data_IF_649228846191
#
_entry.id   IF_649228846191
#
_cell.length_a   1.000
_cell.length_b   1.000
_cell.length_c   1.000
_cell.angle_alpha   90.00
_cell.angle_beta   90.00
_cell.angle_gamma   90.00
#
_symmetry.space_group_name_H-M   'P 1'
#
loop_
_entity.id
_entity.type
_entity.pdbx_description
1 polymer ?
#
# COMPACT_ATOMS: atom_id res chain seq x y z
N UNK A 1 -11.56 31.47 26.80
CA UNK A 1 -12.62 30.04 27.48
C UNK A 1 -12.35 28.99 26.82
N UNK A 2 -11.02 27.85 27.31
CA UNK A 2 -10.58 26.91 26.79
C UNK A 2 -11.05 26.10 27.90
N UNK A 3 -11.72 24.79 27.43
CA UNK A 3 -11.84 23.55 28.44
C UNK A 3 -10.90 22.60 27.55
N UNK A 4 -10.17 22.49 28.66
CA UNK A 4 -9.18 21.02 28.72
C UNK A 4 -9.60 20.11 29.25
N UNK A 5 -9.92 18.88 27.87
CA UNK A 5 -10.15 17.97 28.89
C UNK A 5 -9.08 16.81 28.74
N UNK A 6 -8.70 16.35 30.10
CA UNK A 6 -7.67 15.53 30.10
C UNK A 6 -8.08 14.26 30.36
N UNK A 7 -8.81 12.90 29.44
CA UNK A 7 -8.92 11.88 29.78
C UNK A 7 -8.11 11.29 30.46
N UNK A 8 -8.34 10.74 32.22
CA UNK A 8 -7.37 9.75 32.70
C UNK A 8 -7.72 8.59 33.06
N UNK A 9 -7.01 7.86 32.19
CA UNK A 9 -6.96 6.24 32.39
C UNK A 9 -6.58 5.71 33.40
N UNK A 10 -7.31 5.36 34.05
CA UNK A 10 -6.30 4.50 35.65
C UNK A 10 -6.14 3.06 35.45
N UNK A 11 -5.00 2.78 35.36
CA UNK A 11 -4.47 1.69 35.62
C UNK A 11 -4.93 0.66 36.89
N UNK A 12 -6.14 -0.63 36.45
CA UNK A 12 -6.49 -1.16 37.54
C UNK A 12 -5.63 -2.54 37.63
N UNK A 13 -4.16 -3.07 38.57
CA UNK A 13 -3.62 -3.93 38.66
C UNK A 13 -4.26 -5.33 38.91
N UNK A 14 -4.65 -6.13 38.54
CA UNK A 14 -5.27 -7.21 39.06
C UNK A 14 -4.27 -8.36 39.55
N UNK A 15 -3.82 -9.00 40.43
CA UNK A 15 -2.64 -10.00 40.66
C UNK A 15 -3.28 -11.09 40.17
N UNK A 16 -2.44 -11.90 39.73
CA UNK A 16 -3.12 -13.40 39.61
C UNK A 16 -1.67 -13.93 39.54
N UNK A 17 -0.95 -14.22 40.40
CA UNK A 17 0.11 -15.22 40.91
C UNK A 17 -0.61 -16.87 40.36
N UNK A 18 0.75 -17.52 39.25
CA UNK A 18 0.97 -18.76 38.99
C UNK A 18 1.95 -19.26 38.78
N UNK A 19 2.39 -19.47 39.93
CA UNK A 19 3.74 -20.26 39.80
C UNK A 19 4.26 -21.36 38.94
N UNK A 20 4.70 -21.61 38.46
CA UNK A 20 5.58 -22.99 37.63
C UNK A 20 7.63 -23.02 37.79
N UNK A 21 7.76 -24.54 37.94
CA UNK A 21 8.82 -23.93 38.72
C UNK A 21 10.18 -24.00 37.60
N UNK A 22 11.29 -23.44 38.67
CA UNK A 22 12.41 -23.47 38.23
C UNK A 22 12.65 -24.63 37.71
N UNK A 23 13.10 -24.96 36.55
CA UNK A 23 14.00 -26.30 35.56
C UNK A 23 15.74 -25.12 35.40
N UNK A 24 16.20 -25.94 36.14
CA UNK A 24 18.01 -25.92 36.04
C UNK A 24 17.90 -26.85 34.78
N UNK A 25 18.43 -25.91 33.66
CA UNK A 25 19.17 -26.10 32.76
C UNK A 25 20.42 -25.64 32.24
N UNK A 26 21.34 -25.82 32.54
CA UNK A 26 22.57 -25.30 31.92
C UNK A 26 22.92 -26.44 31.08
N UNK A 27 22.86 -25.53 29.66
CA UNK A 27 23.69 -26.31 28.55
C UNK A 27 24.02 -25.37 27.09
N UNK A 28 25.20 -25.25 27.53
CA UNK A 28 26.22 -24.29 26.93
C UNK A 28 25.24 -23.82 24.98
N UNK A 29 25.97 -22.51 24.82
CA UNK A 29 26.23 -22.55 23.38
C UNK A 29 25.50 -22.33 22.20
N UNK A 30 25.27 -21.01 21.65
CA UNK A 30 25.85 -20.27 20.96
C UNK A 30 25.61 -18.75 20.55
N UNK A 31 26.40 -18.07 20.57
CA UNK A 31 26.53 -16.99 20.37
C UNK A 31 26.05 -17.06 18.45
N UNK A 32 24.63 -16.57 17.96
CA UNK A 32 24.06 -16.87 17.10
C UNK A 32 23.86 -15.55 16.55
N UNK A 33 24.46 -14.32 15.36
CA UNK A 33 24.48 -13.27 15.09
C UNK A 33 23.43 -13.73 14.15
N UNK A 34 22.44 -14.35 14.14
CA UNK A 34 21.32 -14.15 12.83
C UNK A 34 20.26 -12.52 13.08
N UNK A 35 20.61 -11.44 12.71
CA UNK A 35 19.76 -10.50 12.14
C UNK A 35 19.09 -11.68 11.32
N UNK A 36 17.82 -12.09 11.37
CA UNK A 36 17.02 -11.97 10.40
C UNK A 36 16.71 -11.00 10.00
N UNK A 37 17.38 -10.91 8.28
CA UNK A 37 16.64 -9.38 7.86
C UNK A 37 15.40 -9.62 7.56
N UNK A 38 14.69 -8.68 7.96
CA UNK A 38 13.15 -9.22 7.47
C UNK A 38 13.27 -8.44 5.94
N UNK A 39 13.02 -9.32 4.94
CA UNK A 39 12.99 -8.74 3.68
C UNK A 39 11.79 -8.60 3.30
N UNK A 40 11.06 -7.40 2.58
CA UNK A 40 9.95 -7.02 2.57
C UNK A 40 10.04 -6.99 1.27
N UNK A 41 9.35 -6.95 0.35
CA UNK A 41 8.79 -7.44 -1.07
C UNK A 41 8.09 -5.62 -1.60
N UNK A 42 7.96 -4.87 -1.37
CA UNK A 42 6.74 -3.55 -1.43
C UNK A 42 7.39 -2.68 -0.29
N UNK A 43 7.84 -2.75 0.64
CA UNK A 43 7.95 -1.86 1.66
C UNK A 43 9.70 -1.18 1.63
N UNK A 44 10.18 -0.24 1.20
CA UNK A 44 11.18 0.65 1.61
C UNK A 44 11.48 0.42 2.85
N UNK A 45 12.63 1.06 3.34
CA UNK A 45 13.52 1.30 4.58
C UNK A 45 12.84 2.70 5.12
N UNK A 46 13.02 3.63 4.37
CA UNK A 46 11.89 4.92 4.90
C UNK A 46 10.20 4.25 5.00
N UNK A 47 9.63 3.67 4.23
CA UNK A 47 8.43 3.06 4.29
C UNK A 47 8.43 2.35 5.42
N UNK A 48 9.42 1.47 6.09
CA UNK A 48 9.51 0.56 7.49
C UNK A 48 9.64 1.69 8.34
N UNK A 49 10.07 2.47 8.36
CA UNK A 49 10.74 3.30 9.56
C UNK A 49 8.77 4.30 9.86
N UNK A 50 8.23 4.79 9.25
CA UNK A 50 7.27 5.08 9.22
C UNK A 50 6.07 4.35 9.42
N UNK A 51 5.64 3.03 9.17
CA UNK A 51 5.21 1.94 9.39
C UNK A 51 5.31 1.57 10.75
N UNK A 52 6.34 1.29 11.32
CA UNK A 52 7.18 1.13 12.62
C UNK A 52 6.68 1.73 13.72
N UNK A 53 6.48 3.22 13.52
CA UNK A 53 5.62 4.03 14.43
C UNK A 53 4.51 3.83 14.74
N UNK A 54 3.50 3.17 13.69
CA UNK A 54 1.80 2.95 14.19
C UNK A 54 1.49 1.23 13.93
N UNK A 55 2.63 0.71 13.10
CA UNK A 55 2.39 -1.24 13.53
C UNK A 55 3.49 -1.91 14.09
N UNK A 56 2.48 -3.24 14.35
CA UNK A 56 3.65 -4.37 15.08
C UNK A 56 4.56 -4.66 13.90
N UNK A 57 5.70 -5.33 14.14
CA UNK A 57 6.80 -5.94 12.77
C UNK A 57 5.25 -7.32 11.74
N UNK A 58 4.76 -7.67 12.92
CA UNK A 58 3.67 -9.02 11.93
C UNK A 58 2.41 -8.05 11.10
N UNK A 59 2.27 -7.08 11.74
CA UNK A 59 1.43 -6.38 10.67
C UNK A 59 1.66 -6.15 9.44
N UNK A 60 3.09 -5.39 9.82
CA UNK A 60 3.90 -4.64 9.04
C UNK A 60 4.37 -6.11 7.56
N UNK A 61 4.32 -7.23 8.24
CA UNK A 61 4.26 -8.22 7.25
C UNK A 61 3.19 -8.42 6.33
N UNK A 62 2.23 -8.12 6.96
CA UNK A 62 0.95 -8.84 6.57
C UNK A 62 0.73 -8.08 5.88
N UNK A 63 0.85 -6.17 5.67
CA UNK A 63 0.87 -5.29 4.89
C UNK A 63 1.60 -5.26 3.76
N UNK A 64 2.32 -5.69 4.29
CA UNK A 64 3.85 -5.94 2.81
C UNK A 64 3.22 -7.17 1.80
N UNK A 65 2.73 -8.00 2.35
CA UNK A 65 2.17 -9.56 0.96
C UNK A 65 0.69 -9.22 1.10
N UNK A 66 -0.21 -8.28 1.57
CA UNK A 66 -1.48 -7.98 0.98
C UNK A 66 -1.59 -6.91 0.47
N UNK A 67 -0.61 -6.20 0.40
CA UNK A 67 -0.88 -4.55 -0.20
C UNK A 67 0.21 -4.12 -1.26
N UNK A 68 -0.24 -3.90 -2.44
CA UNK A 68 0.74 -3.02 -3.36
C UNK A 68 1.43 -2.11 -3.21
N UNK A 69 2.50 -1.53 -3.29
CA UNK A 69 3.89 -0.92 -3.77
C UNK A 69 3.02 0.63 -3.09
N UNK A 70 2.00 0.73 -4.10
CA UNK A 70 1.04 2.30 -3.81
C UNK A 70 0.23 2.32 -2.48
N UNK A 71 -0.02 1.07 -2.33
CA UNK A 71 -1.28 0.77 -0.88
C UNK A 71 0.11 1.35 0.18
N UNK A 72 1.04 0.62 0.18
CA UNK A 72 1.70 0.77 1.12
C UNK A 72 2.20 2.67 1.37
N UNK A 73 2.52 2.96 -0.11
CA UNK A 73 3.14 4.62 -0.03
C UNK A 73 2.03 5.51 0.24
N UNK A 74 0.29 5.01 0.27
CA UNK A 74 -0.69 5.97 0.48
C UNK A 74 -0.72 5.85 2.05
N UNK A 75 -0.39 4.64 2.39
CA UNK A 75 -0.93 4.40 3.61
C UNK A 75 0.41 5.19 4.59
N UNK A 76 1.98 5.02 4.28
CA UNK A 76 3.39 6.06 4.92
C UNK A 76 2.54 7.34 4.73
N UNK A 77 2.04 7.81 3.49
CA UNK A 77 2.23 9.31 3.61
C UNK A 77 0.63 9.40 4.48
N UNK A 78 -0.18 8.75 4.96
CA UNK A 78 -1.35 9.22 5.31
C UNK A 78 -1.22 9.12 7.02
N UNK A 79 0.33 7.87 7.39
CA UNK A 79 0.40 8.53 8.75
C UNK A 79 1.51 9.32 8.97
N UNK A 80 2.58 9.70 8.00
CA UNK A 80 3.49 10.69 8.08
C UNK A 80 2.79 12.19 8.49
N UNK A 81 2.08 12.22 7.51
CA UNK A 81 1.49 13.39 7.66
C UNK A 81 -0.71 13.76 7.28
N UNK A 82 -1.35 13.31 8.29
CA UNK A 82 -2.63 12.94 8.15
C UNK A 82 -3.28 14.52 7.81
N UNK A 83 -3.18 15.19 8.08
CA UNK A 83 -3.51 16.67 8.10
C UNK A 83 -3.47 16.55 6.52
N UNK A 84 -2.52 16.51 5.77
CA UNK A 84 -1.73 17.51 4.49
C UNK A 84 -2.04 16.04 3.47
N UNK A 85 -1.79 14.47 3.91
CA UNK A 85 -2.72 13.67 2.98
C UNK A 85 -4.38 14.22 2.95
N UNK A 86 -4.89 14.18 3.48
CA UNK A 86 -6.62 15.04 3.39
C UNK A 86 -6.72 15.69 2.71
N UNK A 87 -5.95 16.50 2.91
CA UNK A 87 -5.97 17.76 2.00
C UNK A 87 -5.15 17.79 0.57
N UNK A 88 -4.64 17.17 0.48
CA UNK A 88 -3.45 16.65 -0.97
C UNK A 88 -5.11 15.88 -1.69
N UNK A 89 -5.42 14.83 -1.11
CA UNK A 89 -6.00 14.02 -1.83
C UNK A 89 -7.35 14.17 -1.69
N UNK A 90 -7.82 15.42 -1.40
CA UNK A 90 -9.65 16.61 -1.55
C UNK A 90 -9.08 17.27 -2.92
N UNK A 91 -8.05 17.66 -2.77
CA UNK A 91 -7.58 18.55 -3.66
C UNK A 91 -6.55 18.07 -5.23
N UNK A 92 -5.92 16.95 -5.24
CA UNK A 92 -5.64 16.33 -6.10
C UNK A 92 -6.78 15.51 -6.99
N UNK A 93 -7.92 14.97 -6.42
CA UNK A 93 -9.09 14.10 -7.11
C UNK A 93 -9.76 14.82 -7.47
N UNK A 94 -9.93 16.67 -7.25
CA UNK A 94 -10.97 17.77 -8.22
C UNK A 94 -9.92 18.14 -9.20
N UNK A 95 -8.93 17.76 -9.76
CA UNK A 95 -8.15 19.00 -10.55
C UNK A 95 -6.78 18.00 -11.54
N UNK A 96 -6.62 16.93 -11.03
CA UNK A 96 -5.54 15.87 -11.87
C UNK A 96 -5.71 14.69 -12.39
N UNK A 97 -7.22 13.85 -12.00
CA UNK A 97 -7.38 12.82 -12.57
C UNK A 97 -8.42 12.51 -13.68
N UNK A 98 -7.92 11.60 -15.25
CA UNK A 98 -9.43 11.78 -16.12
C UNK A 98 -10.04 10.57 -16.00
N UNK A 99 -9.31 9.54 -15.19
CA UNK A 99 -10.03 7.93 -15.75
C UNK A 99 -8.91 7.46 -16.55
N UNK A 100 -9.77 6.54 -16.71
CA UNK A 100 -8.76 5.52 -18.37
C UNK A 100 -8.65 6.45 -19.59
N UNK A 101 -8.74 7.85 -19.52
CA UNK A 101 -7.99 8.66 -20.59
C UNK A 101 -8.89 8.59 -21.76
N UNK A 102 -7.78 7.49 -22.44
CA UNK A 102 -8.45 6.73 -23.97
C UNK A 102 -9.19 5.21 -23.79
N UNK A 103 -9.40 4.66 -22.50
CA UNK A 103 -9.76 3.09 -21.87
C UNK A 103 -11.55 3.50 -21.72
N UNK A 104 -12.05 2.34 -21.43
CA UNK A 104 -13.18 2.72 -20.86
C UNK A 104 -12.83 2.38 -19.72
N UNK A 105 -13.64 3.30 -18.54
CA UNK A 105 -13.96 3.75 -17.25
C UNK A 105 -14.14 1.73 -16.59
N UNK A 106 -14.94 1.22 -17.45
CA UNK A 106 -15.38 -0.12 -16.79
C UNK A 106 -15.28 -1.24 -18.15
N UNK A 107 -15.00 -2.41 -17.50
CA UNK A 107 -15.11 -3.80 -18.32
C UNK A 107 -16.36 -4.50 -17.56
N UNK A 108 -17.23 -4.99 -17.95
CA UNK A 108 -18.62 -5.98 -17.30
C UNK A 108 -18.57 -5.31 -16.14
N UNK A 109 -18.47 -6.12 -15.42
CA UNK A 109 -18.58 -5.69 -13.78
C UNK A 109 -17.46 -5.47 -12.82
N UNK A 110 -16.29 -5.24 -13.45
CA UNK A 110 -14.98 -4.71 -12.93
C UNK A 110 -14.98 -2.84 -13.23
N UNK A 111 -15.39 -2.43 -12.51
CA UNK A 111 -14.81 -0.64 -12.06
C UNK A 111 -13.20 -0.57 -12.38
N UNK A 112 -12.97 0.14 -13.01
CA UNK A 112 -11.12 0.45 -13.59
C UNK A 112 -10.85 1.68 -13.16
N UNK A 113 -11.89 2.45 -12.81
CA UNK A 113 -11.71 4.62 -12.64
C UNK A 113 -11.21 4.43 -11.70
N UNK A 114 -11.34 3.72 -10.18
CA UNK A 114 -9.81 4.34 -9.26
C UNK A 114 -8.87 3.83 -9.42
N UNK A 115 -8.25 2.79 -10.05
CA UNK A 115 -6.83 2.25 -10.49
C UNK A 115 -6.58 3.28 -11.58
N UNK A 116 -7.14 3.88 -12.64
CA UNK A 116 -6.77 4.96 -13.21
C UNK A 116 -6.72 6.23 -12.63
N UNK A 117 -7.48 6.47 -11.73
CA UNK A 117 -7.16 7.98 -10.96
C UNK A 117 -5.97 7.71 -10.34
N UNK A 118 -5.72 6.66 -9.51
CA UNK A 118 -4.25 6.14 -8.71
C UNK A 118 -3.31 6.58 -9.54
N UNK A 119 -3.39 5.88 -11.12
CA UNK A 119 -2.69 6.23 -12.09
C UNK A 119 -2.18 7.32 -12.25
N UNK A 120 -3.10 7.92 -13.05
CA UNK A 120 -3.02 9.89 -13.15
C UNK A 120 -2.05 10.65 -12.09
N UNK A 121 -2.78 10.40 -10.71
CA UNK A 121 -1.99 10.96 -9.67
C UNK A 121 -0.64 10.42 -9.10
N UNK A 122 -0.37 9.37 -9.27
CA UNK A 122 1.36 8.93 -9.80
C UNK A 122 1.97 9.49 -10.97
N UNK A 123 1.39 9.82 -11.86
CA UNK A 123 2.06 10.15 -12.80
C UNK A 123 2.50 11.85 -12.88
N UNK A 124 1.70 12.62 -11.93
CA UNK A 124 1.70 13.93 -11.91
C UNK A 124 3.14 14.53 -11.54
N UNK A 125 3.63 15.31 -11.22
CA UNK A 125 4.44 15.97 -10.89
C UNK A 125 4.66 16.28 -9.52
N UNK A 126 3.65 15.75 -8.79
CA UNK A 126 4.24 15.95 -7.36
C UNK A 126 4.45 14.62 -6.49
N UNK A 127 4.47 13.60 -7.95
CA UNK A 127 5.26 12.50 -7.57
C UNK A 127 6.60 12.26 -7.74
N UNK A 128 7.05 11.57 -6.56
CA UNK A 128 8.70 10.54 -7.30
C UNK A 128 9.35 9.36 -7.34
N UNK A 129 7.93 8.72 -7.45
CA UNK A 129 8.01 7.20 -7.73
C UNK A 129 8.37 6.88 -9.23
N UNK A 130 8.95 6.18 -10.04
CA UNK A 130 9.52 5.93 -10.81
C UNK A 130 8.15 5.33 -12.10
N UNK A 131 7.94 5.97 -13.38
CA UNK A 131 7.32 5.37 -13.61
C UNK A 131 6.43 3.87 -14.14
N UNK A 132 7.81 3.24 -13.98
CA UNK A 132 7.27 1.79 -13.62
C UNK A 132 7.15 1.44 -12.78
N UNK A 133 6.98 2.14 -11.52
CA UNK A 133 6.56 1.71 -10.16
C UNK A 133 4.86 1.86 -10.57
N UNK A 134 4.79 2.95 -10.75
CA UNK A 134 3.70 3.67 -11.17
C UNK A 134 2.26 3.05 -11.59
N UNK A 135 2.88 2.22 -13.14
CA UNK A 135 2.66 1.53 -13.97
C UNK A 135 2.61 -0.11 -13.55
N UNK A 136 3.36 -0.67 -13.02
CA UNK A 136 3.01 -1.60 -11.82
C UNK A 136 1.95 -1.90 -11.28
N UNK A 137 2.41 -0.41 -10.47
CA UNK A 137 0.81 -0.75 -9.32
C UNK A 137 -0.45 -0.39 -9.81
N UNK A 138 -0.66 0.21 -10.90
CA UNK A 138 -1.91 0.49 -11.87
C UNK A 138 -2.41 -1.04 -12.17
N UNK A 139 -1.60 -2.48 -12.62
CA UNK A 139 -1.70 -3.19 -13.32
C UNK A 139 -2.10 -4.31 -11.69
N UNK A 140 -1.34 -4.17 -10.72
CA UNK A 140 -1.44 -4.90 -9.38
C UNK A 140 -3.17 -4.89 -9.18
N UNK A 141 -3.42 -3.15 -9.31
CA UNK A 141 -4.51 -2.74 -9.05
C UNK A 141 -6.18 -3.06 -9.77
N UNK A 142 -5.51 -3.05 -11.51
CA UNK A 142 -6.83 -3.76 -12.28
C UNK A 142 -6.59 -4.86 -11.98
N UNK A 143 -5.69 -5.83 -11.89
CA UNK A 143 -5.71 -7.77 -11.44
C UNK A 143 -6.81 -7.62 -10.01
N UNK A 144 -6.29 -7.15 -8.64
CA UNK A 144 -7.23 -6.78 -8.14
C UNK A 144 -8.82 -6.23 -7.80
N UNK A 145 -9.18 -5.63 -8.61
CA UNK A 145 -10.79 -5.16 -9.25
C UNK A 145 -10.98 -6.47 -9.77
N UNK A 146 -10.24 -7.26 -10.91
CA UNK A 146 -10.93 -8.57 -11.66
C UNK A 146 -10.90 -9.53 -10.80
N UNK A 147 -10.70 -9.97 -9.39
CA UNK A 147 -10.34 -10.45 -8.66
C UNK A 147 -11.44 -10.08 -7.52
N UNK A 148 -12.06 -8.64 -7.75
CA UNK A 148 -13.11 -8.35 -6.78
C UNK A 148 -14.39 -8.97 -7.10
N UNK A 149 -14.14 -8.46 -8.41
CA UNK A 149 -15.69 -8.45 -9.62
C UNK A 149 -16.06 -9.30 -10.22
N UNK A 150 -15.45 -11.23 -10.36
CA UNK A 150 -15.22 -11.68 -10.26
C UNK A 150 -14.71 -13.67 -9.64
N UNK A 151 -15.86 -13.90 -9.29
CA UNK A 151 -15.45 -15.34 -8.70
C UNK A 151 -14.31 -15.92 -9.02
N UNK A 152 -13.29 -16.61 -8.53
CA UNK A 152 -11.93 -17.58 -8.34
C UNK A 152 -12.32 -18.67 -9.63
N UNK A 153 -11.81 -18.54 -11.01
CA UNK A 153 -11.67 -19.97 -11.50
C UNK A 153 -12.71 -19.25 -12.64
N UNK A 154 -13.39 -18.35 -12.81
CA UNK A 154 -14.65 -18.05 -13.64
C UNK A 154 -13.56 -17.27 -15.14
N UNK A 155 -14.34 -18.27 -16.22
CA UNK A 155 -14.03 -17.21 -17.42
C UNK A 155 -13.85 -15.75 -17.33
N UNK A 156 -15.08 -15.03 -16.90
CA UNK A 156 -15.05 -13.69 -16.70
C UNK A 156 -13.47 -13.10 -16.06
N UNK A 157 -13.44 -13.63 -14.77
CA UNK A 157 -11.97 -13.52 -14.30
C UNK A 157 -10.86 -13.35 -14.74
N UNK A 158 -11.16 -14.48 -15.92
CA UNK A 158 -9.28 -14.95 -17.06
C UNK A 158 -9.73 -13.79 -17.93
N UNK A 159 -10.82 -13.40 -18.36
CA UNK A 159 -11.15 -12.46 -19.50
C UNK A 159 -11.13 -10.83 -18.48
N UNK A 160 -10.79 -10.58 -17.70
CA UNK A 160 -11.10 -9.11 -17.00
C UNK A 160 -9.36 -9.20 -16.93
N UNK A 161 -8.54 -9.94 -16.14
CA UNK A 161 -7.03 -10.15 -15.85
C UNK A 161 -6.52 -9.84 -17.39
N UNK A 162 -6.92 -10.46 -18.16
CA UNK A 162 -6.55 -10.24 -20.09
C UNK A 162 -6.58 -8.63 -20.30
N UNK A 163 -8.02 -8.63 -20.34
CA UNK A 163 -8.01 -6.78 -20.14
C UNK A 163 -7.01 -5.92 -19.42
N UNK A 164 -6.57 -6.33 -18.03
CA UNK A 164 -6.00 -5.27 -17.30
C UNK A 164 -4.44 -5.46 -17.47
N UNK A 165 -4.05 -6.58 -18.56
CA UNK A 165 -2.91 -6.79 -19.24
C UNK A 165 -2.78 -5.94 -20.33
N UNK A 166 -4.09 -5.69 -20.80
CA UNK A 166 -4.02 -4.54 -22.44
C UNK A 166 -3.70 -3.50 -21.96
N UNK A 167 -4.25 -3.05 -20.69
CA UNK A 167 -4.21 -1.44 -20.15
C UNK A 167 -2.45 -1.34 -19.54
N UNK A 168 -2.08 -2.39 -18.98
CA UNK A 168 -0.55 -2.03 -18.73
C UNK A 168 0.20 -2.04 -19.29
N UNK A 169 -0.08 -2.85 -20.95
CA UNK A 169 0.98 -3.26 -21.49
C UNK A 169 0.77 -1.64 -22.70
N UNK A 170 -0.49 -0.92 -22.53
CA UNK A 170 -0.75 0.58 -23.24
C UNK A 170 -0.05 1.30 -22.77
N UNK A 171 0.06 1.50 -21.23
CA UNK A 171 0.98 2.82 -20.23
C UNK A 171 1.95 2.33 -20.45
N UNK A 172 2.71 1.06 -20.27
CA UNK A 172 4.16 1.15 -20.62
C UNK A 172 4.59 1.34 -21.86
N UNK A 173 4.23 1.10 -22.93
CA UNK A 173 4.22 1.22 -24.71
C UNK A 173 4.08 3.18 -24.96
N UNK A 174 2.98 3.87 -23.96
CA UNK A 174 2.87 4.90 -24.56
C UNK A 174 2.45 6.27 -23.47
N UNK A 175 2.92 5.26 -22.37
CA UNK A 175 2.62 6.54 -21.05
C UNK A 175 3.46 7.87 -21.21
N UNK A 176 5.02 7.15 -21.88
CA UNK A 176 6.19 8.07 -21.56
C UNK A 176 5.98 9.50 -21.51
N UNK A 177 5.23 9.87 -22.46
CA UNK A 177 4.65 11.53 -22.53
C UNK A 177 3.53 11.86 -21.91
N UNK A 178 3.00 11.28 -21.27
CA UNK A 178 2.16 11.19 -20.13
C UNK A 178 2.70 11.56 -18.81
N UNK A 179 4.07 11.09 -18.49
CA UNK A 179 4.20 10.96 -17.18
C UNK A 179 5.23 12.34 -16.68
N UNK A 180 4.90 12.87 -15.94
CA UNK A 180 5.31 14.57 -15.07
C UNK A 180 5.93 14.73 -13.82
N UNK A 181 5.94 13.56 -13.32
CA UNK A 181 6.63 12.67 -12.33
C UNK A 181 8.13 12.75 -12.31
N UNK A 182 8.35 12.96 -10.71
CA UNK A 182 9.82 13.78 -10.62
C UNK A 182 11.14 12.02 -10.75
N UNK A 183 10.50 10.63 -10.39
CA UNK A 183 11.18 9.81 -10.97
C UNK A 183 11.99 9.55 -12.21
N UNK A 184 11.90 8.44 -12.56
CA UNK A 184 12.66 7.84 -14.22
C UNK A 184 11.48 7.78 -15.05
N UNK A 185 11.58 7.91 -16.09
CA UNK A 185 10.34 8.07 -16.71
C UNK A 185 10.69 6.52 -17.63
N UNK A 186 11.07 5.41 -17.12
CA UNK A 186 11.44 4.34 -18.01
C UNK A 186 10.54 3.39 -18.12
#
# INVERSE_FOLDING_TARGET
MKANLVLSISFLTLLGSIGFPAASGQLSTNLDSNQEETSFSHINEHQYEVLASEFTLEEIQEIDKVSSEYEVWELTQAIEDPQQYIARKHSFFRAATNGCSFSPDRWGNANFKPACDSHDICYSSSSHADRSTCDRAFHASLTRICSLSYARGTAGRSACNGIANVYYNAVRKLGSSFYEGKGRND
#
